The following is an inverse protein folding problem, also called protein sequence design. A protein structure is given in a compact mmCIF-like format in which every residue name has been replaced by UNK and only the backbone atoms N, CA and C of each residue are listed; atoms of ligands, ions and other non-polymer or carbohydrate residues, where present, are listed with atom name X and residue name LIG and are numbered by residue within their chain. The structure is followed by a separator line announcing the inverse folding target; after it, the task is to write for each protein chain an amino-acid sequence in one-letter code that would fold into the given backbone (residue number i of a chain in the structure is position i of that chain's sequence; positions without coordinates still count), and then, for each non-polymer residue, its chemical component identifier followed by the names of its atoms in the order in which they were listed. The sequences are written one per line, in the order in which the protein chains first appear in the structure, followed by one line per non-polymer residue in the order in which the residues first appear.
data_IF_159600844656
#
_entry.id   IF_159600844656
#
_cell.length_a   1.000
_cell.length_b   1.000
_cell.length_c   1.000
_cell.angle_alpha   90.00
_cell.angle_beta   90.00
_cell.angle_gamma   90.00
#
_symmetry.space_group_name_H-M   'P 1'
#
loop_
_entity.id
_entity.type
_entity.pdbx_description
1 polymer ?
#
# COMPACT_ATOMS: atom_id res chain seq x y z
N UNK A 1 6.02 -7.28 31.29
CA UNK A 1 6.88 -6.07 31.41
C UNK A 1 6.98 -5.94 29.82
N UNK A 2 6.62 -4.28 29.49
CA UNK A 2 6.86 -4.32 28.23
C UNK A 2 8.13 -4.25 27.90
N UNK A 3 8.77 -5.04 26.51
CA UNK A 3 10.41 -5.40 26.52
C UNK A 3 10.56 -3.66 25.86
N UNK A 4 11.75 -3.80 26.37
CA UNK A 4 12.27 -2.05 25.77
C UNK A 4 12.50 -2.59 24.08
N UNK A 5 12.32 -1.14 23.37
CA UNK A 5 12.68 -1.17 22.38
C UNK A 5 13.40 -1.40 21.43
N UNK A 6 14.97 -1.85 22.35
CA UNK A 6 15.77 -2.61 21.60
C UNK A 6 16.00 -4.13 21.47
N UNK A 7 14.87 -4.41 22.40
CA UNK A 7 14.81 -6.04 22.38
C UNK A 7 13.92 -6.65 21.30
N UNK A 8 12.56 -5.33 21.39
CA UNK A 8 11.77 -5.42 20.26
C UNK A 8 12.46 -5.85 18.91
N UNK A 9 13.43 -4.55 18.51
CA UNK A 9 14.00 -4.16 17.61
C UNK A 9 14.81 -5.54 16.94
N UNK A 10 15.58 -6.27 18.21
CA UNK A 10 16.62 -7.39 17.89
C UNK A 10 15.71 -8.39 17.62
N UNK A 11 14.60 -8.78 18.07
CA UNK A 11 14.13 -10.50 18.13
C UNK A 11 13.41 -10.22 16.21
N UNK A 12 13.31 -9.20 15.90
CA UNK A 12 12.97 -9.20 14.16
C UNK A 12 14.41 -9.74 12.98
N UNK A 13 13.52 -10.57 11.89
CA UNK A 13 14.69 -10.98 11.39
C UNK A 13 14.92 -10.00 10.67
N UNK A 14 16.62 -10.51 9.97
CA UNK A 14 17.37 -8.98 9.70
C UNK A 14 16.54 -8.33 8.29
N UNK A 15 16.18 -9.31 7.72
CA UNK A 15 15.46 -8.81 6.01
C UNK A 15 14.74 -7.83 6.79
N UNK A 16 13.55 -7.82 7.62
CA UNK A 16 12.64 -7.00 8.07
C UNK A 16 13.02 -5.49 8.78
N UNK A 17 14.17 -5.70 9.21
CA UNK A 17 14.50 -4.75 9.60
C UNK A 17 15.41 -3.47 8.66
N UNK A 18 15.77 -4.51 7.49
CA UNK A 18 16.81 -3.82 6.60
C UNK A 18 14.98 -3.13 5.94
N UNK A 19 14.04 -3.62 5.96
CA UNK A 19 12.95 -3.30 4.72
C UNK A 19 12.28 -1.99 5.57
N UNK A 20 12.48 -2.29 6.96
CA UNK A 20 11.81 -0.78 8.12
C UNK A 20 12.78 0.38 7.58
N UNK A 21 14.13 0.09 7.64
CA UNK A 21 15.50 1.25 7.61
C UNK A 21 14.69 1.83 5.73
N UNK A 22 14.71 1.04 5.29
CA UNK A 22 14.58 1.23 3.20
C UNK A 22 13.16 2.12 3.57
N UNK A 23 12.25 1.84 4.35
CA UNK A 23 11.16 2.71 4.44
C UNK A 23 11.56 3.94 5.06
N UNK A 24 11.78 4.17 6.36
CA UNK A 24 12.41 5.34 6.71
C UNK A 24 13.29 6.10 6.00
N UNK A 25 14.20 4.92 5.52
CA UNK A 25 14.76 6.35 4.32
C UNK A 25 13.96 6.73 3.19
N UNK A 26 13.14 6.10 2.47
CA UNK A 26 12.40 6.74 1.60
C UNK A 26 11.57 8.16 1.87
N UNK A 27 10.68 8.03 3.27
CA UNK A 27 10.18 8.68 3.63
C UNK A 27 10.87 9.74 4.04
N UNK A 28 11.93 10.26 4.30
CA UNK A 28 12.97 11.11 4.67
C UNK A 28 13.42 11.71 2.88
N UNK A 29 14.11 11.23 2.58
CA UNK A 29 14.18 11.18 0.79
C UNK A 29 12.99 11.82 0.16
N UNK A 30 11.68 11.40 0.15
CA UNK A 30 10.37 12.08 -0.07
C UNK A 30 10.15 12.93 0.33
N UNK A 31 10.84 13.64 1.90
CA UNK A 31 10.63 15.04 2.19
C UNK A 31 11.64 16.17 2.04
N UNK A 32 12.58 15.58 1.48
CA UNK A 32 14.02 16.37 1.09
C UNK A 32 13.30 17.10 -0.02
N UNK A 33 13.21 18.59 0.18
CA UNK A 33 12.72 19.96 -0.91
C UNK A 33 11.50 19.43 -1.32
N UNK A 34 10.10 18.96 -0.54
CA UNK A 34 8.93 18.64 -0.71
C UNK A 34 8.51 19.36 -1.34
N UNK A 35 7.93 19.18 -2.78
CA UNK A 35 7.28 20.09 -3.24
C UNK A 35 5.67 21.08 -2.79
N UNK A 36 5.51 19.91 -1.94
CA UNK A 36 3.34 20.69 -1.71
C UNK A 36 3.92 20.40 0.18
N UNK A 37 4.76 21.78 0.67
CA UNK A 37 5.51 20.98 2.04
C UNK A 37 3.98 21.12 3.08
N UNK A 38 2.89 22.19 2.64
CA UNK A 38 1.48 22.25 3.77
C UNK A 38 0.59 20.83 3.71
N UNK A 39 0.51 19.60 2.53
CA UNK A 39 -0.04 18.92 2.33
C UNK A 39 0.70 17.88 2.85
N UNK A 40 1.69 17.82 3.01
CA UNK A 40 2.51 16.39 2.95
C UNK A 40 2.70 16.02 4.52
N UNK A 41 2.39 16.38 5.34
CA UNK A 41 2.12 15.83 6.91
C UNK A 41 0.28 14.51 6.65
N UNK A 42 -0.42 15.41 5.70
CA UNK A 42 -1.87 14.38 5.73
C UNK A 42 -1.03 13.14 5.07
N UNK A 43 -0.65 13.30 3.88
CA UNK A 43 0.17 12.20 2.94
C UNK A 43 0.95 11.14 3.54
N UNK A 44 1.73 12.00 4.35
CA UNK A 44 2.93 10.88 5.07
C UNK A 44 2.98 10.55 6.25
N UNK A 45 2.01 11.16 6.85
CA UNK A 45 1.18 10.90 8.56
C UNK A 45 1.55 9.45 9.13
N UNK A 46 0.28 8.91 8.02
CA UNK A 46 -0.33 7.07 7.92
C UNK A 46 1.25 6.43 7.97
N UNK A 47 1.84 6.74 6.79
CA UNK A 47 3.63 6.12 6.54
C UNK A 47 3.98 6.19 7.69
N UNK A 48 4.38 7.39 8.20
CA UNK A 48 5.16 7.50 9.40
C UNK A 48 4.79 6.61 10.67
N UNK A 49 3.39 7.04 10.97
CA UNK A 49 2.84 6.14 12.03
C UNK A 49 2.97 4.48 12.14
N UNK A 50 2.81 4.18 10.37
CA UNK A 50 3.45 2.67 10.39
C UNK A 50 4.25 2.16 10.44
N UNK A 51 5.49 3.14 10.17
CA UNK A 51 6.41 3.34 10.03
C UNK A 51 7.42 2.63 11.58
N UNK A 52 7.40 3.65 12.05
CA UNK A 52 7.56 3.60 14.06
C UNK A 52 6.77 2.70 14.67
N UNK A 53 5.36 2.26 14.22
CA UNK A 53 4.75 1.29 14.83
C UNK A 53 5.40 -0.26 14.58
N UNK A 54 5.90 -0.76 13.31
CA UNK A 54 6.24 -1.81 12.47
C UNK A 54 7.01 -2.68 13.33
N UNK A 55 7.98 -2.48 13.99
CA UNK A 55 8.87 -3.28 15.36
C UNK A 55 8.06 -3.92 16.44
N UNK A 56 6.67 -3.34 16.19
CA UNK A 56 6.18 -3.92 17.88
C UNK A 56 4.99 -4.49 16.99
N UNK A 57 4.30 -4.04 16.00
CA UNK A 57 3.64 -5.10 14.79
C UNK A 57 3.98 -6.36 14.38
N UNK A 58 4.78 -6.37 13.91
CA UNK A 58 5.74 -7.37 13.58
C UNK A 58 6.36 -8.66 14.41
N UNK A 59 6.54 -7.86 15.28
CA UNK A 59 6.70 -8.77 17.39
C UNK A 59 5.15 -9.41 17.53
N UNK A 60 4.68 -8.75 17.58
CA UNK A 60 3.07 -9.22 18.18
C UNK A 60 2.49 -9.88 16.91
N UNK A 61 2.69 -9.40 16.54
CA UNK A 61 1.98 -10.30 14.95
C UNK A 61 2.45 -10.61 13.51
N UNK A 62 4.16 -11.47 13.85
CA UNK A 62 4.78 -11.92 12.62
C UNK A 62 4.29 -12.20 11.66
N UNK A 63 4.69 -11.29 10.51
CA UNK A 63 4.61 -11.96 9.00
C UNK A 63 5.65 -12.49 8.59
N UNK A 64 5.31 -13.10 7.26
CA UNK A 64 6.88 -13.68 6.28
C UNK A 64 7.25 -12.28 5.75
N UNK A 65 8.89 -12.81 5.24
CA UNK A 65 9.34 -11.71 4.80
C UNK A 65 8.85 -11.33 3.54
N UNK A 66 7.95 -12.64 2.55
CA UNK A 66 7.47 -12.05 2.03
C UNK A 66 6.35 -11.35 1.91
N UNK A 67 5.36 -11.18 2.60
CA UNK A 67 4.39 -10.35 3.24
C UNK A 67 4.72 -8.96 3.45
N UNK A 68 5.66 -8.86 4.18
CA UNK A 68 6.38 -7.73 4.59
C UNK A 68 7.08 -6.94 3.94
N UNK A 69 7.71 -7.62 2.68
CA UNK A 69 8.26 -6.96 1.66
C UNK A 69 6.99 -6.47 0.37
N UNK A 70 5.90 -6.94 0.25
CA UNK A 70 4.56 -6.77 -0.49
C UNK A 70 4.46 -4.95 0.33
N UNK A 71 3.82 -5.19 1.48
CA UNK A 71 3.62 -4.26 2.26
C UNK A 71 4.66 -2.98 2.42
N UNK A 72 5.97 -3.39 2.41
CA UNK A 72 6.76 -2.41 1.90
C UNK A 72 6.71 -1.75 0.82
N UNK A 73 6.68 -2.38 -0.42
CA UNK A 73 6.73 -1.78 -1.67
C UNK A 73 5.27 -1.43 -2.39
N UNK A 74 4.63 -1.52 -1.09
CA UNK A 74 3.25 -0.57 -1.44
C UNK A 74 3.15 0.82 -0.45
N UNK A 75 3.85 0.29 0.71
CA UNK A 75 4.62 2.13 1.50
C UNK A 75 5.27 2.85 0.67
N UNK A 76 6.22 2.01 0.12
CA UNK A 76 7.23 2.90 -1.10
C UNK A 76 6.49 3.68 -2.11
N UNK A 77 5.66 2.99 -2.65
CA UNK A 77 4.57 3.57 -3.90
C UNK A 77 3.88 4.60 -3.24
N UNK A 78 3.21 4.26 -2.04
CA UNK A 78 2.52 5.16 -0.80
C UNK A 78 3.17 6.39 -0.93
N UNK A 79 4.45 6.07 -0.56
CA UNK A 79 5.90 7.62 0.00
C UNK A 79 5.89 8.29 -1.46
N UNK A 80 6.14 7.72 -2.48
CA UNK A 80 6.02 8.74 -3.68
C UNK A 80 4.95 9.60 -4.26
N UNK A 81 3.67 8.50 -3.74
CA UNK A 81 2.18 9.08 -4.07
C UNK A 81 2.51 10.87 -3.29
N UNK A 82 2.64 10.43 -1.51
CA UNK A 82 2.73 11.58 -1.07
C UNK A 82 3.47 12.44 -0.97
N UNK A 83 4.72 12.45 -2.01
CA UNK A 83 5.94 13.48 -2.64
C UNK A 83 4.80 14.74 -3.33
N UNK A 84 4.19 14.02 -4.27
CA UNK A 84 3.23 14.23 -5.18
C UNK A 84 1.74 14.76 -4.98
N UNK A 85 1.29 14.93 -4.12
CA UNK A 85 -0.21 13.98 -3.52
C UNK A 85 -0.82 13.53 -4.28
N UNK A 86 -0.17 12.34 -5.27
CA UNK A 86 -0.58 11.33 -5.80
C UNK A 86 -1.17 12.24 -7.00
N UNK A 87 -1.84 13.23 -7.31
CA UNK A 87 -2.22 14.13 -7.93
C UNK A 87 -1.28 14.73 -9.34
N UNK A 88 -0.12 14.49 -9.25
CA UNK A 88 1.27 15.63 -9.71
C UNK A 88 2.19 14.66 -9.74
N UNK A 89 2.22 13.20 -9.41
CA UNK A 89 3.43 12.39 -9.88
C UNK A 89 3.98 12.51 -11.28
N UNK A 90 5.12 12.77 -11.49
CA UNK A 90 5.46 13.10 -12.68
C UNK A 90 6.05 12.07 -13.86
N UNK A 91 5.39 11.11 -13.70
CA UNK A 91 5.17 9.61 -14.30
C UNK A 91 5.61 10.40 -16.09
N UNK A 92 4.64 11.32 -16.58
CA UNK A 92 4.76 11.33 -18.05
C UNK A 92 6.11 12.21 -18.35
N UNK A 93 6.40 13.14 -17.61
CA UNK A 93 8.02 13.54 -17.60
C UNK A 93 9.11 12.29 -17.75
N UNK A 94 8.81 11.61 -16.48
CA UNK A 94 9.99 10.53 -16.88
C UNK A 94 9.90 9.90 -18.08
N UNK A 95 8.34 9.31 -18.33
CA UNK A 95 8.04 8.43 -19.05
C UNK A 95 9.00 8.97 -20.66
N UNK A 96 8.95 10.68 -20.79
CA UNK A 96 8.99 11.39 -22.10
C UNK A 96 10.98 11.44 -22.11
N UNK A 97 11.32 11.38 -20.87
CA UNK A 97 12.55 11.26 -20.70
C UNK A 97 13.20 10.24 -21.43
N UNK A 98 12.51 8.94 -21.00
CA UNK A 98 12.83 7.23 -21.62
C UNK A 98 12.44 7.92 -22.44
N UNK A 99 11.43 7.43 -22.80
CA UNK A 99 11.25 6.57 -24.50
C UNK A 99 10.84 8.02 -25.34
N UNK A 100 10.59 9.07 -25.07
CA UNK A 100 10.71 10.16 -25.53
C UNK A 100 8.65 10.40 -26.16
N UNK A 101 7.90 9.48 -25.33
CA UNK A 101 6.47 9.45 -25.10
C UNK A 101 6.15 9.77 -23.97
N UNK A 102 4.62 10.19 -23.78
CA UNK A 102 4.57 10.20 -22.90
C UNK A 102 3.34 8.94 -22.70
N UNK A 103 2.60 8.45 -21.22
CA UNK A 103 1.91 8.07 -21.30
C UNK A 103 0.51 7.96 -21.41
N UNK A 104 0.01 9.09 -20.58
CA UNK A 104 -1.21 9.54 -20.56
C UNK A 104 -1.64 9.73 -22.14
N UNK A 105 -0.79 10.69 -22.89
CA UNK A 105 -1.23 10.63 -24.32
C UNK A 105 -1.45 9.61 -25.34
N UNK A 106 -0.31 8.25 -25.13
CA UNK A 106 -0.82 7.52 -25.70
C UNK A 106 -1.52 6.50 -25.44
N UNK A 107 -1.95 6.24 -24.48
CA UNK A 107 -3.37 5.82 -23.62
C UNK A 107 -4.30 7.06 -23.81
N UNK A 108 -4.44 8.06 -24.20
CA UNK A 108 -5.65 8.84 -24.10
C UNK A 108 -5.89 9.34 -22.52
N UNK A 109 -5.21 8.95 -21.52
CA UNK A 109 -5.57 9.36 -19.94
C UNK A 109 -5.40 10.49 -19.90
N UNK A 110 -6.98 11.26 -19.67
CA UNK A 110 -7.47 12.48 -19.31
C UNK A 110 -6.67 13.21 -17.99
N UNK A 111 -6.42 12.51 -17.21
CA UNK A 111 -5.87 13.05 -15.87
C UNK A 111 -5.17 12.19 -15.58
N UNK A 112 -4.44 12.54 -14.14
CA UNK A 112 -2.85 11.62 -13.40
C UNK A 112 -3.84 10.24 -13.17
N UNK A 113 -3.20 8.87 -13.59
CA UNK A 113 -3.51 8.00 -12.79
C UNK A 113 -3.12 7.26 -12.04
N UNK A 114 -1.73 8.01 -11.14
CA UNK A 114 -1.22 7.83 -10.52
C UNK A 114 -1.99 6.61 -8.97
N UNK A 115 -3.14 7.92 -8.82
CA UNK A 115 -3.84 6.87 -7.74
C UNK A 115 -4.61 5.91 -7.69
N UNK A 116 -5.17 5.73 -9.21
CA UNK A 116 -5.55 4.46 -9.44
C UNK A 116 -4.55 3.48 -9.31
N UNK A 117 -3.13 3.40 -10.09
CA UNK A 117 -2.20 2.76 -10.05
C UNK A 117 -2.14 2.00 -8.45
N UNK A 118 -2.06 3.02 -7.14
CA UNK A 118 -1.91 2.70 -6.12
C UNK A 118 -2.52 1.80 -5.50
N UNK A 119 -3.93 2.69 -5.74
CA UNK A 119 -5.61 1.29 -5.57
C UNK A 119 -5.35 -0.12 -6.37
N UNK A 120 -4.83 0.09 -7.00
CA UNK A 120 -4.43 -1.83 -8.24
C UNK A 120 -3.16 -2.37 -7.43
N UNK A 121 -2.17 -1.49 -6.96
CA UNK A 121 -0.87 -2.20 -6.10
C UNK A 121 -1.34 -2.48 -5.32
N UNK A 122 -2.99 -1.47 -3.91
CA UNK A 122 -2.83 -1.94 -3.16
C UNK A 122 -3.54 -3.75 -2.80
N UNK A 123 -4.69 -3.59 -3.76
CA UNK A 123 -5.11 -4.79 -4.03
C UNK A 123 -3.87 -5.95 -4.33
N UNK A 124 -3.32 -5.86 -5.08
CA UNK A 124 -2.41 -6.98 -5.85
C UNK A 124 -1.11 -7.08 -4.91
N UNK A 125 -1.16 -6.02 -3.74
CA UNK A 125 0.08 -6.44 -2.91
C UNK A 125 -0.28 -7.03 -1.50
N UNK A 126 -1.26 -6.07 -1.13
CA UNK A 126 -1.66 -6.65 0.11
C UNK A 126 -2.73 -7.92 0.57
N UNK A 127 -3.20 -8.59 -0.62
CA UNK A 127 -3.73 -9.71 -0.82
C UNK A 127 -2.79 -11.00 0.21
N UNK A 128 -1.55 -11.04 -0.36
CA UNK A 128 -0.87 -12.02 0.18
C UNK A 128 -0.60 -11.89 1.71
N UNK A 129 -0.34 -10.56 2.33
CA UNK A 129 -0.20 -10.68 3.82
C UNK A 129 -2.14 -10.56 4.33
N UNK A 130 -2.90 -10.23 4.19
CA UNK A 130 -4.33 -10.00 4.44
C UNK A 130 -4.34 -11.75 3.91
N UNK A 131 -4.30 -12.37 3.42
CA UNK A 131 -4.34 -14.13 3.48
C UNK A 131 -3.95 -14.78 4.48
N UNK A 132 -2.44 -14.13 4.46
CA UNK A 132 -1.39 -15.11 5.22
C UNK A 132 -2.39 -14.82 7.18
N UNK A 133 -2.57 -13.46 7.17
CA UNK A 133 -2.97 -12.91 8.74
C UNK A 133 -3.82 -13.86 8.97
N UNK A 134 -5.44 -13.86 8.25
CA UNK A 134 -6.66 -14.84 8.00
C UNK A 134 -6.08 -16.04 8.24
N UNK A 135 -5.24 -17.10 8.19
CA UNK A 135 -4.81 -18.21 8.12
C UNK A 135 -4.11 -18.45 9.52
N UNK A 136 -3.01 -17.51 9.65
CA UNK A 136 -2.37 -17.37 11.04
C UNK A 136 -2.96 -16.90 12.42
N UNK A 137 -4.08 -16.42 12.06
CA UNK A 137 -4.62 -15.57 13.20
C UNK A 137 -6.07 -15.69 13.42
N UNK A 138 -6.70 -16.20 12.17
CA UNK A 138 -8.09 -16.16 12.28
C UNK A 138 -8.37 -17.86 11.87
N UNK A 139 -7.32 -18.84 11.96
CA UNK A 139 -7.39 -20.44 11.21
C UNK A 139 -7.73 -20.70 10.67
N UNK A 140 -7.92 -19.86 9.38
CA UNK A 140 -9.02 -20.07 8.37
C UNK A 140 -8.24 -20.73 7.20
N UNK A 141 -8.73 -21.71 7.25
CA UNK A 141 -8.91 -23.00 5.77
C UNK A 141 -7.96 -21.80 4.56
N UNK A 142 -6.94 -22.59 3.45
CA UNK A 142 -6.45 -21.93 2.65
C UNK A 142 -7.48 -20.82 1.47
N UNK A 143 -8.62 -21.65 0.90
CA UNK A 143 -10.02 -21.16 0.22
C UNK A 143 -10.77 -19.86 0.88
N UNK A 144 -10.74 -19.85 2.34
CA UNK A 144 -11.26 -19.02 3.03
C UNK A 144 -10.83 -18.14 3.53
N UNK A 145 -8.96 -18.14 3.51
CA UNK A 145 -8.10 -16.81 3.87
C UNK A 145 -8.12 -15.98 2.19
N UNK A 146 -8.57 -16.87 0.95
CA UNK A 146 -8.18 -16.19 0.26
C UNK A 146 -9.22 -15.66 -0.23
N UNK A 147 -10.48 -15.88 0.09
CA UNK A 147 -11.61 -15.30 -0.20
C UNK A 147 -12.23 -13.78 1.22
N UNK A 148 -11.81 -14.19 2.34
CA UNK A 148 -11.26 -13.24 3.38
C UNK A 148 -10.44 -12.10 2.69
N UNK A 149 -9.05 -12.24 1.98
CA UNK A 149 -7.99 -11.19 1.49
C UNK A 149 -9.06 -10.20 0.62
N UNK A 150 -9.51 -11.44 -0.28
CA UNK A 150 -10.40 -10.21 -1.36
C UNK A 150 -11.38 -8.94 -1.32
N UNK A 151 -11.98 -10.27 0.09
CA UNK A 151 -13.17 -9.41 1.30
C UNK A 151 -12.97 -8.13 1.45
N UNK A 152 -11.57 -8.11 2.48
CA UNK A 152 -11.03 -7.26 3.05
C UNK A 152 -10.21 -6.10 1.98
N UNK A 153 -9.56 -6.39 1.26
CA UNK A 153 -9.62 -5.62 -0.02
C UNK A 153 -10.70 -4.61 -0.20
N UNK A 154 -11.64 -5.50 -0.60
CA UNK A 154 -12.54 -4.24 -0.77
C UNK A 154 -13.54 -3.74 0.25
N UNK A 155 -13.42 -3.96 1.18
CA UNK A 155 -13.87 -3.11 2.92
C UNK A 155 -12.78 -2.17 2.56
N UNK A 156 -11.50 -2.38 2.85
CA UNK A 156 -10.95 -1.63 3.05
C UNK A 156 -10.77 -0.52 2.38
N UNK A 157 -11.01 -0.69 1.50
CA UNK A 157 -10.70 0.05 -0.27
C UNK A 157 -12.16 1.36 0.11
N UNK A 158 -13.18 0.21 0.55
CA UNK A 158 -14.47 1.40 0.42
C UNK A 158 -14.79 2.25 1.93
N UNK A 159 -13.47 1.96 2.54
CA UNK A 159 -13.60 2.98 3.94
C UNK A 159 -12.47 3.59 3.58
N UNK A 160 -11.71 3.53 2.81
CA UNK A 160 -10.70 4.29 2.58
C UNK A 160 -11.18 5.76 1.65
N UNK A 161 -12.06 4.80 0.87
CA UNK A 161 -12.62 6.31 -0.71
C UNK A 161 -14.16 6.93 0.04
N UNK A 162 -14.86 6.25 1.40
CA UNK A 162 -15.43 7.25 2.41
C UNK A 162 -14.92 7.71 3.18
N UNK A 163 -13.47 7.65 3.94
CA UNK A 163 -12.93 8.63 4.36
C UNK A 163 -12.82 9.74 3.43
N UNK A 164 -12.10 9.53 2.49
CA UNK A 164 -11.66 10.76 1.60
C UNK A 164 -12.96 11.38 0.93
N UNK A 165 -14.12 10.79 0.67
CA UNK A 165 -15.65 11.57 0.49
C UNK A 165 -15.77 12.51 1.93
N UNK A 166 -15.55 11.89 2.79
CA UNK A 166 -15.88 12.64 4.27
C UNK A 166 -14.96 13.79 4.49
N UNK A 167 -13.92 13.63 4.10
CA UNK A 167 -12.44 14.49 4.12
C UNK A 167 -13.05 15.60 3.33
N UNK A 168 -13.56 15.37 1.87
CA UNK A 168 -13.94 16.64 1.37
C UNK A 168 -15.02 17.09 1.38
N UNK A 169 -15.93 16.51 2.32
CA UNK A 169 -17.18 17.25 2.51
C UNK A 169 -16.64 18.21 3.69
N UNK A 170 -15.95 17.80 4.51
CA UNK A 170 -15.31 19.08 6.15
C UNK A 170 -14.63 19.94 5.51
N UNK A 171 -13.60 19.34 4.61
CA UNK A 171 -12.25 20.55 3.95
C UNK A 171 -13.46 21.23 2.93
N UNK A 172 -13.18 22.52 3.37
CA UNK A 172 -14.15 23.79 2.53
C UNK A 172 -12.95 24.10 1.19
N UNK A 173 -13.62 24.06 0.14
CA UNK A 173 -13.14 24.46 -0.65
C UNK A 173 -11.87 23.81 -1.60
N UNK A 174 -10.59 24.50 -2.27
CA UNK A 174 -9.54 24.17 -2.56
C UNK A 174 -8.89 22.89 -2.47
N UNK A 175 -8.93 23.29 -0.89
CA UNK A 175 -7.91 21.92 -0.39
C UNK A 175 -8.59 20.08 -0.26
N UNK A 176 -9.96 20.38 -0.61
CA UNK A 176 -10.76 18.54 -1.01
C UNK A 176 -9.61 18.09 -1.90
N UNK A 177 -10.03 19.08 -3.11
CA UNK A 177 -9.61 18.81 -4.60
C UNK A 177 -8.15 18.50 -4.88
N UNK A 178 -7.32 19.21 -3.60
CA UNK A 178 -6.04 18.74 -3.86
C UNK A 178 -5.50 17.48 -3.30
N UNK A 179 -6.64 17.19 -2.07
CA UNK A 179 -6.55 15.72 -1.25
C UNK A 179 -7.10 14.22 -2.20
N UNK A 180 -7.98 14.57 -2.73
CA UNK A 180 -9.23 13.96 -2.98
C UNK A 180 -8.66 12.94 -4.37
N UNK A 181 -7.92 13.43 -5.16
CA UNK A 181 -6.87 12.98 -6.68
C UNK A 181 -8.03 13.11 -8.01
N UNK A 182 -9.89 13.53 -7.21
CA UNK A 182 -10.51 12.93 -8.94
C UNK A 182 -10.43 13.99 -9.73
N UNK A 183 -9.59 15.15 -9.79
CA UNK A 183 -9.31 15.81 -10.86
C UNK A 183 -10.50 16.47 -11.34
N UNK A 184 -11.41 16.06 -11.38
CA UNK A 184 -12.66 16.21 -12.30
C UNK A 184 -13.46 15.13 -12.29
N UNK A 185 -12.94 14.11 -12.14
CA UNK A 185 -13.65 12.43 -12.29
C UNK A 185 -14.55 12.42 -11.09
N UNK A 186 -15.77 12.59 -11.87
CA UNK A 186 -16.98 11.74 -10.77
C UNK A 186 -16.72 10.53 -9.79
N UNK A 187 -16.49 9.80 -11.00
CA UNK A 187 -16.19 8.11 -10.86
C UNK A 187 -14.99 7.68 -10.18
N UNK A 188 -14.32 8.49 -9.74
CA UNK A 188 -13.10 8.25 -9.21
C UNK A 188 -13.33 6.96 -8.29
N UNK A 189 -13.70 7.43 -7.11
CA UNK A 189 -13.81 6.45 -6.19
C UNK A 189 -14.50 4.90 -6.32
N UNK A 190 -15.45 4.32 -7.30
CA UNK A 190 -15.90 3.62 -8.31
C UNK A 190 -14.79 2.52 -8.85
N UNK A 191 -13.78 3.32 -10.10
CA UNK A 191 -12.92 3.08 -10.18
C UNK A 191 -11.80 2.42 -9.85
N UNK A 192 -11.22 3.26 -8.53
CA UNK A 192 -10.16 3.35 -7.61
C UNK A 192 -10.60 2.03 -6.71
N UNK A 193 -12.19 1.69 -5.98
CA UNK A 193 -12.10 0.63 -5.74
C UNK A 193 -12.22 -0.86 -6.42
N UNK A 194 -12.61 -0.52 -7.94
CA UNK A 194 -12.27 -1.58 -8.61
C UNK A 194 -10.94 -1.91 -9.19
N UNK A 195 -10.57 -0.65 -9.69
CA UNK A 195 -8.71 -1.39 -9.70
C UNK A 195 -8.41 -1.88 -8.41
N UNK A 196 -8.40 -2.06 -7.16
CA UNK A 196 -8.26 -2.66 -6.04
C UNK A 196 -9.02 -4.00 -6.06
N UNK A 197 -10.02 -4.30 -6.57
CA UNK A 197 -10.47 -5.47 -6.77
C UNK A 197 -9.73 -6.60 -7.77
N UNK A 198 -9.65 -5.20 -8.62
CA UNK A 198 -8.54 -6.06 -9.95
C UNK A 198 -7.56 -6.82 -9.65
N UNK A 199 -6.82 -5.84 -8.76
CA UNK A 199 -5.13 -6.18 -8.50
C UNK A 199 -5.90 -7.49 -7.15
N UNK A 200 -6.54 -7.13 -6.76
CA UNK A 200 -7.04 -8.23 -5.68
C UNK A 200 -6.95 -9.78 -6.61
N UNK A 201 -7.87 -9.89 -7.34
CA UNK A 201 -7.89 -10.60 -8.57
C UNK A 201 -6.38 -10.78 -8.95
N UNK A 202 -5.68 -10.71 -9.61
CA UNK A 202 -4.50 -10.90 -10.12
C UNK A 202 -3.80 -11.67 -9.04
N UNK A 203 -3.44 -11.05 -8.20
CA UNK A 203 -2.81 -11.84 -6.89
C UNK A 203 -3.15 -13.19 -6.64
N UNK A 204 -4.68 -13.20 -6.25
CA UNK A 204 -5.41 -14.20 -6.13
C UNK A 204 -4.80 -15.40 -7.38
N UNK A 205 -5.55 -15.48 -8.34
CA UNK A 205 -4.57 -15.59 -9.24
C UNK A 205 -2.73 -16.61 -9.68
N UNK A 206 -2.35 -15.19 -9.41
CA UNK A 206 -0.99 -15.53 -9.37
C UNK A 206 -1.06 -16.58 -7.93
N UNK A 207 -1.14 -16.52 -6.60
CA UNK A 207 -1.08 -17.15 -5.61
C UNK A 207 -1.35 -18.39 -5.63
N UNK A 208 -2.32 -19.05 -6.97
CA UNK A 208 -3.58 -20.26 -7.03
C UNK A 208 -2.11 -20.76 -8.07
N UNK A 209 -1.92 -20.05 -8.68
CA UNK A 209 -0.77 -20.95 -10.00
C UNK A 209 0.44 -20.71 -9.56
N UNK A 210 0.94 -20.29 -8.55
CA UNK A 210 2.06 -20.57 -7.51
C UNK A 210 2.28 -21.53 -6.73
N UNK A 211 2.80 -22.06 -6.07
CA UNK A 211 2.69 -23.37 -5.25
C UNK A 211 2.80 -22.77 -3.23
N UNK A 212 2.02 -21.86 -3.37
CA UNK A 212 1.61 -21.37 -2.08
C UNK A 212 0.12 -22.43 -2.13
N UNK A 213 -0.45 -22.23 -3.03
CA UNK A 213 -1.49 -23.23 -3.27
C UNK A 213 -1.51 -24.93 -2.95
N UNK A 214 0.03 -24.98 -2.95
CA UNK A 214 0.28 -26.60 -2.73
C UNK A 214 1.43 -26.45 -1.77
N UNK A 215 1.31 -26.87 -0.27
CA UNK A 215 1.84 -27.15 0.44
C UNK A 215 3.53 -26.87 0.73
N UNK A 216 3.85 -25.57 0.93
CA UNK A 216 5.58 -25.54 1.82
C UNK A 216 5.48 -23.92 1.90
N UNK A 217 5.06 -24.14 3.05
CA UNK A 217 5.39 -22.45 4.23
C UNK A 217 5.30 -23.27 5.70
N UNK A 218 5.02 -24.62 5.93
CA UNK A 218 4.42 -25.15 7.18
C UNK A 218 5.71 -26.70 7.06
N UNK A 219 6.80 -26.53 6.72
CA UNK A 219 7.70 -27.60 7.36
C UNK A 219 9.02 -27.17 8.25
N UNK A 220 8.61 -27.74 9.41
CA UNK A 220 9.56 -27.26 10.40
C UNK A 220 11.28 -26.39 10.72
N UNK A 221 10.86 -25.80 11.54
CA UNK A 221 11.89 -25.28 12.31
C UNK A 221 11.43 -24.92 13.11
N UNK A 222 10.80 -24.65 14.36
CA UNK A 222 10.63 -24.21 15.70
C UNK A 222 10.85 -25.54 16.79
N UNK A 223 12.00 -26.24 16.79
CA UNK A 223 12.88 -26.49 18.08
C UNK A 223 13.63 -25.34 18.56
#
# INVERSE_FOLDING_TARGET
MIPGAAAVWKALPVAQRRMIILLVAAIIAANIDQPYPELAPLQHGPTVLLALAAPWLLRRWPLSNGSVGSVLLFLLLHTLGGRYIYSYVPYDAWARAVSGHDISGTFGIARNGYDRLVHFAFGALLTAPFAEAARRYGAMRMGWSLTFAFVAVGFVGAIYEIFEWLLSVVAAGRTADWYNGQQGDMWDPQKDMAAAQIGSLAALIWLRATRQGHAEAISADAD
#
